data_IF_976879834014
#
_entry.id   IF_976879834014
#
_cell.length_a   1.000
_cell.length_b   1.000
_cell.length_c   1.000
_cell.angle_alpha   90.00
_cell.angle_beta   90.00
_cell.angle_gamma   90.00
#
_symmetry.space_group_name_H-M   'P 1'
#
loop_
_entity.id
_entity.type
_entity.pdbx_description
1 polymer ?
#
# COMPACT_ATOMS: atom_id res chain seq x y z
N UNK A 1 2.44 19.15 16.18
CA UNK A 1 3.46 18.85 15.00
C UNK A 1 2.71 17.41 14.32
N UNK A 2 3.52 17.31 12.78
CA UNK A 2 3.26 16.50 12.14
C UNK A 2 4.70 15.67 12.43
N UNK A 3 5.30 14.62 13.12
CA UNK A 3 6.47 13.93 13.44
C UNK A 3 6.46 13.01 11.66
N UNK A 4 7.36 12.87 11.40
CA UNK A 4 7.94 12.30 10.32
C UNK A 4 8.92 10.96 10.71
N UNK A 5 8.20 10.22 11.21
CA UNK A 5 8.32 8.74 11.21
C UNK A 5 9.30 7.93 10.00
N UNK A 6 10.77 7.69 10.20
CA UNK A 6 10.91 6.39 9.12
C UNK A 6 10.50 5.35 9.72
N UNK A 7 10.29 4.59 8.18
CA UNK A 7 9.57 2.65 8.45
C UNK A 7 11.54 2.50 9.23
N UNK A 8 11.05 1.23 10.49
CA UNK A 8 12.36 0.81 11.27
C UNK A 8 12.03 -0.88 10.75
N UNK A 9 12.58 -0.80 10.07
CA UNK A 9 12.43 -2.36 9.17
C UNK A 9 12.71 -3.41 10.70
N UNK A 10 13.48 -3.06 11.71
CA UNK A 10 13.52 -4.26 12.25
C UNK A 10 12.66 -4.25 13.66
N UNK A 11 11.45 -2.98 13.17
CA UNK A 11 10.45 -3.05 14.16
C UNK A 11 9.31 -3.13 13.81
N UNK A 12 9.32 -3.93 12.82
CA UNK A 12 7.91 -4.27 11.80
C UNK A 12 7.70 -5.58 12.27
N UNK A 13 6.27 -5.75 12.80
CA UNK A 13 5.82 -7.04 13.02
C UNK A 13 4.91 -7.10 11.88
N UNK A 14 4.44 -8.60 12.13
CA UNK A 14 3.26 -9.55 10.93
C UNK A 14 2.05 -9.01 11.52
N UNK A 15 1.39 -8.19 11.17
CA UNK A 15 -0.13 -8.02 11.12
C UNK A 15 -1.26 -7.95 10.41
N UNK A 16 -2.34 -8.08 11.00
CA UNK A 16 -3.64 -7.91 10.13
C UNK A 16 -4.31 -6.51 10.00
N UNK A 17 -3.74 -5.94 10.52
CA UNK A 17 -4.25 -4.26 10.89
C UNK A 17 -3.57 -3.34 11.09
N UNK A 18 -2.32 -3.22 10.06
CA UNK A 18 -1.68 -2.19 9.58
C UNK A 18 -1.89 -0.63 9.71
N UNK A 19 -1.47 0.08 10.02
CA UNK A 19 -1.44 1.44 10.91
C UNK A 19 -1.57 2.13 9.52
N UNK A 20 -0.50 1.91 8.76
CA UNK A 20 0.37 2.67 7.91
C UNK A 20 0.13 2.23 6.31
N UNK A 21 -1.50 1.97 6.10
CA UNK A 21 -1.62 1.46 4.70
C UNK A 21 -1.61 2.44 3.60
N UNK A 22 -2.25 3.90 4.05
CA UNK A 22 -1.93 4.72 3.10
C UNK A 22 -1.21 5.61 2.69
N UNK A 23 0.37 5.65 3.47
CA UNK A 23 1.20 5.65 3.61
C UNK A 23 2.47 4.63 2.17
N UNK A 24 1.91 3.63 2.75
CA UNK A 24 2.21 2.47 1.51
C UNK A 24 1.85 2.78 0.42
N UNK A 25 0.34 2.80 0.33
CA UNK A 25 -0.05 3.37 -1.32
C UNK A 25 0.71 5.01 -1.88
N UNK A 26 0.69 6.03 -1.12
CA UNK A 26 1.24 7.01 -1.63
C UNK A 26 2.51 6.64 -1.73
N UNK A 27 3.12 5.62 -1.36
CA UNK A 27 4.97 5.44 -1.89
C UNK A 27 4.57 4.87 -2.99
N UNK A 28 4.14 3.88 -3.36
CA UNK A 28 3.89 2.94 -4.55
C UNK A 28 4.12 3.72 -5.71
N UNK A 29 2.47 4.61 -5.37
CA UNK A 29 1.71 5.79 -6.06
C UNK A 29 2.91 6.68 -7.16
N UNK A 30 3.72 7.11 -6.12
CA UNK A 30 4.95 7.79 -6.30
C UNK A 30 6.24 7.22 -7.16
N UNK A 31 6.02 5.86 -6.74
CA UNK A 31 7.06 4.67 -7.81
C UNK A 31 6.34 4.63 -9.15
N UNK A 32 5.35 5.00 -9.36
CA UNK A 32 4.50 4.57 -10.84
C UNK A 32 6.02 4.20 -11.97
N UNK A 33 6.67 5.38 -11.96
CA UNK A 33 7.33 6.02 -13.39
C UNK A 33 8.50 4.81 -13.13
N UNK A 34 9.07 4.57 -12.23
CA UNK A 34 10.03 3.26 -11.48
C UNK A 34 9.27 2.12 -12.08
N UNK A 35 7.66 1.80 -11.49
CA UNK A 35 6.75 0.64 -11.67
C UNK A 35 6.99 0.10 -13.25
N UNK A 36 6.47 1.24 -14.32
CA UNK A 36 6.38 1.09 -15.48
C UNK A 36 7.44 0.81 -15.79
N UNK A 37 8.97 1.12 -15.49
CA UNK A 37 10.31 0.64 -16.43
C UNK A 37 10.68 -0.44 -16.29
N UNK A 38 9.96 -0.81 -14.94
CA UNK A 38 9.80 -2.40 -14.55
C UNK A 38 9.03 -3.66 -15.16
N UNK A 39 8.46 -2.75 -16.05
CA UNK A 39 7.20 -3.73 -16.37
C UNK A 39 5.70 -3.69 -15.58
N UNK A 40 5.83 -3.21 -14.36
CA UNK A 40 4.87 -3.02 -13.61
C UNK A 40 3.74 -2.07 -13.87
N UNK A 41 2.12 -2.37 -13.96
CA UNK A 41 1.34 -1.26 -13.89
C UNK A 41 0.22 -1.30 -13.11
N UNK A 42 0.50 -0.14 -12.53
CA UNK A 42 -0.18 0.82 -11.66
C UNK A 42 -1.10 1.18 -11.14
N UNK A 43 -2.61 0.95 -11.56
CA UNK A 43 -3.44 1.53 -11.39
C UNK A 43 -4.19 2.77 -10.49
N UNK A 44 -3.73 3.35 -10.57
CA UNK A 44 -3.67 4.45 -9.17
C UNK A 44 -4.90 4.41 -8.10
N UNK A 45 -6.16 4.76 -9.80
CA UNK A 45 -7.42 4.92 -8.81
C UNK A 45 -8.26 3.45 -8.04
N UNK A 46 -7.59 2.45 -8.96
CA UNK A 46 -7.65 1.21 -8.00
C UNK A 46 -7.64 0.71 -6.59
N UNK A 47 -6.24 0.87 -6.85
CA UNK A 47 -5.23 0.82 -5.58
C UNK A 47 -5.89 1.78 -4.35
N UNK A 48 -6.52 3.04 -4.27
CA UNK A 48 -7.02 4.27 -3.57
C UNK A 48 -8.23 3.72 -2.96
N UNK A 49 -9.09 2.91 -3.84
CA UNK A 49 -10.23 2.58 -3.25
C UNK A 49 -9.96 1.39 -2.67
N UNK A 50 -9.11 -0.06 -3.45
CA UNK A 50 -8.57 -1.30 -2.48
C UNK A 50 -8.64 -1.22 -1.29
N UNK A 51 -7.53 0.22 -0.90
CA UNK A 51 -7.48 -0.14 0.44
C UNK A 51 -8.03 1.15 1.17
N UNK A 52 -9.01 1.49 0.66
CA UNK A 52 -9.77 2.45 1.14
C UNK A 52 -10.80 1.65 2.41
N UNK A 53 -11.31 0.24 1.05
CA UNK A 53 -12.51 -0.78 1.62
C UNK A 53 -11.50 -1.55 2.55
N UNK A 54 -10.29 -1.66 2.20
CA UNK A 54 -9.38 -2.69 3.20
C UNK A 54 -9.14 -1.86 4.58
N UNK A 55 -9.20 -0.70 5.06
CA UNK A 55 -9.21 -0.14 5.70
C UNK A 55 -10.28 0.02 6.74
N UNK A 56 -11.29 -0.45 6.24
CA UNK A 56 -12.94 -0.51 6.67
C UNK A 56 -13.11 -1.96 7.14
N UNK A 57 -12.84 -2.68 6.02
CA UNK A 57 -13.02 -4.22 6.69
C UNK A 57 -12.17 -5.08 7.81
N UNK A 58 -10.39 -4.53 6.99
CA UNK A 58 -9.47 -5.52 6.81
C UNK A 58 -9.58 -6.74 6.56
N UNK A 59 -10.15 -6.87 5.81
CA UNK A 59 -10.62 -7.98 4.73
C UNK A 59 -9.04 -8.49 4.41
N UNK A 60 -8.63 -9.78 4.56
CA UNK A 60 -7.74 -10.37 3.41
C UNK A 60 -7.82 -10.52 2.42
N UNK A 61 -8.85 -10.58 2.25
CA UNK A 61 -9.19 -10.88 0.31
C UNK A 61 -8.70 -9.58 -0.23
N UNK A 62 -9.45 -8.18 0.48
CA UNK A 62 -9.06 -6.93 -0.24
C UNK A 62 -7.73 -6.39 -0.39
N UNK A 63 -6.91 -7.41 0.82
CA UNK A 63 -5.18 -7.26 0.75
C UNK A 63 -4.46 -7.93 0.18
N UNK A 64 -5.16 -9.11 -0.27
CA UNK A 64 -4.32 -10.06 -1.61
C UNK A 64 -5.15 -9.33 -2.63
N UNK A 65 -5.89 -8.57 -2.86
CA UNK A 65 -6.25 -8.10 -4.30
C UNK A 65 -5.75 -6.19 -4.55
N UNK A 66 -5.43 -5.86 -3.21
CA UNK A 66 -4.48 -4.66 -3.58
C UNK A 66 -2.66 -5.42 -3.70
N UNK A 67 -2.75 -6.66 -3.22
CA UNK A 67 -0.90 -7.02 -3.94
C UNK A 67 -1.25 -7.71 -5.29
N UNK A 68 -2.26 -8.07 -5.72
CA UNK A 68 -2.40 -8.21 -7.52
C UNK A 68 -2.48 -7.14 -7.61
N UNK A 69 -2.94 -6.03 -7.84
CA UNK A 69 -3.01 -4.64 -8.68
C UNK A 69 -1.71 -4.43 -8.37
N UNK A 70 -0.75 -4.96 -8.22
CA UNK A 70 1.12 -4.33 -8.19
C UNK A 70 1.73 -5.38 -9.33
N UNK A 71 0.94 -6.11 -9.73
CA UNK A 71 1.69 -7.08 -11.02
C UNK A 71 2.25 -6.30 -12.11
#
# INVERSE_FOLDING_TARGET
EKRVVLLDFERCSKTDKPKNVTQCLEFICRMHDELVAKGLTVNKEELRSLAGEYKDTYDRKILQDVMWGLQ
#
